data_IF_158201223294
#
_entry.id   IF_158201223294
#
_cell.length_a   1.000
_cell.length_b   1.000
_cell.length_c   1.000
_cell.angle_alpha   90.00
_cell.angle_beta   90.00
_cell.angle_gamma   90.00
#
_symmetry.space_group_name_H-M   'P 1'
#
loop_
_entity.id
_entity.type
_entity.pdbx_description
1 polymer ?
#
# COMPACT_ATOMS: atom_id res chain seq x y z
N UNK A 1 -21.19 8.25 -20.21
CA UNK A 1 -21.08 8.98 -19.58
C UNK A 1 -21.29 8.00 -18.55
N UNK A 2 -20.04 7.34 -17.67
CA UNK A 2 -20.32 6.36 -17.00
C UNK A 2 -18.84 6.03 -16.37
N UNK A 3 -18.20 6.10 -16.29
CA UNK A 3 -16.66 6.56 -16.00
C UNK A 3 -16.55 6.94 -15.06
N UNK A 4 -16.49 6.34 -13.72
CA UNK A 4 -16.33 7.35 -12.65
C UNK A 4 -15.98 6.41 -11.09
N UNK A 5 -17.37 5.70 -10.91
CA UNK A 5 -16.91 4.92 -9.47
C UNK A 5 -15.91 3.82 -9.11
N UNK A 6 -15.68 3.22 -10.36
CA UNK A 6 -14.45 1.99 -10.13
C UNK A 6 -13.19 2.77 -10.04
N UNK A 7 -12.77 3.79 -11.14
CA UNK A 7 -11.47 4.15 -11.15
C UNK A 7 -11.36 5.28 -10.05
N UNK A 8 -12.56 5.78 -9.39
CA UNK A 8 -12.17 6.85 -8.34
C UNK A 8 -11.81 5.68 -7.08
N UNK A 9 -12.53 4.72 -6.85
CA UNK A 9 -12.24 3.75 -5.61
C UNK A 9 -11.17 3.11 -5.81
N UNK A 10 -10.60 2.71 -6.84
CA UNK A 10 -9.28 1.98 -7.32
C UNK A 10 -8.09 3.20 -6.56
N UNK A 11 -8.44 4.34 -7.23
CA UNK A 11 -7.46 5.47 -7.16
C UNK A 11 -7.08 5.92 -5.32
N UNK A 12 -8.73 5.88 -4.80
CA UNK A 12 -8.63 6.36 -3.40
C UNK A 12 -7.71 5.36 -2.40
N UNK A 13 -8.21 3.95 -2.87
CA UNK A 13 -7.81 3.25 -2.17
C UNK A 13 -6.05 2.81 -1.86
N UNK A 14 -5.45 3.09 -2.75
CA UNK A 14 -4.15 2.96 -3.49
C UNK A 14 -3.91 4.42 -2.54
N UNK A 15 -4.10 5.36 -2.51
CA UNK A 15 -3.86 6.57 -2.32
C UNK A 15 -3.75 6.84 -0.27
N UNK A 16 -4.85 6.20 0.34
CA UNK A 16 -4.93 5.70 1.75
C UNK A 16 -3.92 4.33 1.92
N UNK A 17 -3.81 3.29 1.09
CA UNK A 17 -2.41 2.30 1.05
C UNK A 17 -1.40 3.57 0.99
N UNK A 18 -0.59 3.96 0.23
CA UNK A 18 0.41 4.76 0.27
C UNK A 18 0.90 5.52 1.22
N UNK A 19 -0.56 6.18 2.14
CA UNK A 19 -0.65 7.01 3.09
C UNK A 19 -0.34 6.68 4.59
N UNK A 20 -0.98 4.76 4.32
CA UNK A 20 -0.58 3.87 5.39
C UNK A 20 0.58 3.88 5.79
N UNK A 21 1.38 3.30 4.47
CA UNK A 21 2.55 2.70 4.58
C UNK A 21 3.47 3.83 4.77
N UNK A 22 3.62 5.20 4.81
CA UNK A 22 4.44 6.48 5.17
C UNK A 22 4.07 6.92 6.41
N UNK A 23 3.22 6.55 7.44
CA UNK A 23 2.53 6.88 8.61
C UNK A 23 3.52 5.41 9.50
N UNK A 24 3.51 4.23 8.81
CA UNK A 24 3.90 3.21 9.90
C UNK A 24 5.57 3.50 9.39
N UNK A 25 6.20 4.05 8.28
CA UNK A 25 7.30 4.02 8.21
C UNK A 25 7.95 4.65 9.26
N UNK A 26 7.04 6.44 9.33
CA UNK A 26 7.33 7.48 10.48
C UNK A 26 6.92 7.26 11.79
N UNK A 27 6.14 6.25 12.08
CA UNK A 27 5.82 5.71 13.25
C UNK A 27 6.93 4.74 13.60
N UNK A 28 7.71 4.02 12.69
CA UNK A 28 9.12 2.95 12.71
C UNK A 28 10.71 4.16 13.09
N UNK A 29 10.59 4.64 12.24
CA UNK A 29 11.69 6.17 12.45
C UNK A 29 11.59 6.54 13.64
N UNK A 30 10.43 7.00 14.41
CA UNK A 30 10.48 7.71 15.41
C UNK A 30 10.57 6.92 16.68
N UNK A 31 10.23 5.38 16.29
CA UNK A 31 10.37 3.90 17.82
C UNK A 31 12.01 3.64 17.80
N UNK A 32 12.13 3.61 16.44
CA UNK A 32 13.69 3.51 16.51
C UNK A 32 14.54 4.46 16.85
N UNK A 33 14.64 5.77 16.69
CA UNK A 33 15.27 6.70 17.00
C UNK A 33 15.11 7.16 18.55
N UNK A 34 13.84 6.48 19.58
CA UNK A 34 13.67 6.76 20.94
C UNK A 34 14.10 5.35 21.25
N UNK A 35 13.76 3.97 20.80
CA UNK A 35 13.96 2.86 22.02
C UNK A 35 15.08 2.09 21.63
N UNK A 36 15.98 2.10 20.74
CA UNK A 36 17.04 1.41 19.46
C UNK A 36 16.47 0.34 18.98
N UNK A 37 17.94 -0.29 17.94
CA UNK A 37 17.45 -0.92 17.32
C UNK A 37 16.97 -2.55 17.89
N UNK A 38 15.11 -2.92 17.77
CA UNK A 38 14.57 -3.72 18.94
C UNK A 38 14.32 -4.83 17.78
N UNK A 39 14.64 -6.03 17.76
CA UNK A 39 14.09 -7.50 16.85
C UNK A 39 13.03 -7.30 16.29
N UNK A 40 12.39 -7.10 17.42
CA UNK A 40 10.36 -6.54 17.28
C UNK A 40 10.48 -5.93 15.54
N UNK A 41 10.84 -4.51 15.98
CA UNK A 41 10.49 -3.54 15.11
C UNK A 41 10.91 -3.97 13.52
N UNK A 42 11.75 -5.50 13.62
CA UNK A 42 12.01 -6.16 12.12
C UNK A 42 11.08 -6.97 11.86
N UNK A 43 10.97 -7.92 12.66
CA UNK A 43 10.02 -8.75 12.07
C UNK A 43 8.23 -7.93 12.03
N UNK A 44 8.29 -6.87 12.81
CA UNK A 44 7.17 -6.20 12.47
C UNK A 44 7.44 -5.67 10.63
N UNK A 45 7.87 -5.19 10.54
CA UNK A 45 8.45 -4.49 9.38
C UNK A 45 8.32 -5.86 8.27
N UNK A 46 9.03 -6.84 8.60
CA UNK A 46 9.13 -7.88 7.56
C UNK A 46 7.60 -8.56 6.99
N UNK A 47 6.71 -8.56 7.98
CA UNK A 47 5.03 -8.86 7.88
C UNK A 47 4.51 -7.90 7.26
N UNK A 48 4.14 -6.43 7.47
CA UNK A 48 3.74 -5.30 6.66
C UNK A 48 4.65 -5.39 5.50
N UNK A 49 5.69 -5.60 5.34
CA UNK A 49 6.07 -5.37 3.94
C UNK A 49 5.91 -6.87 2.79
N UNK A 50 5.92 -7.94 3.31
CA UNK A 50 5.51 -8.97 2.25
C UNK A 50 3.54 -8.63 1.99
N UNK A 51 3.02 -8.21 3.29
CA UNK A 51 1.80 -8.03 2.76
C UNK A 51 1.11 -6.79 2.25
N UNK A 52 2.00 -5.57 2.28
CA UNK A 52 2.00 -4.47 1.37
C UNK A 52 2.24 -5.20 0.25
N UNK A 53 3.56 -5.96 -0.29
CA UNK A 53 3.96 -6.30 -1.35
C UNK A 53 2.93 -7.28 -2.39
N UNK A 54 2.10 -8.09 -1.55
CA UNK A 54 1.41 -8.83 -1.82
C UNK A 54 -0.69 -7.72 -2.51
N UNK A 55 -0.75 -6.99 -1.45
CA UNK A 55 -1.69 -5.80 -2.02
C UNK A 55 -1.29 -5.06 -3.21
N UNK A 56 0.08 -4.47 -3.86
CA UNK A 56 0.46 -4.20 -4.43
C UNK A 56 0.70 -4.88 -6.10
N UNK A 57 0.83 -6.26 -5.61
CA UNK A 57 0.47 -6.99 -6.73
C UNK A 57 -0.50 -7.16 -7.11
N UNK A 58 -1.87 -7.43 -6.58
CA UNK A 58 -3.26 -7.62 -6.79
C UNK A 58 -4.09 -5.90 -7.48
N UNK A 59 -2.93 -5.26 -6.77
CA UNK A 59 -3.43 -4.02 -7.54
C UNK A 59 -3.05 -3.69 -8.87
N UNK A 60 -1.84 -4.19 -9.21
CA UNK A 60 -1.51 -3.95 -10.48
C UNK A 60 -2.03 -5.04 -11.58
N UNK A 61 -2.26 -6.01 -10.57
CA UNK A 61 -3.11 -6.93 -11.69
C UNK A 61 -4.70 -6.68 -11.82
N UNK A 62 -4.85 -5.60 -10.68
CA UNK A 62 -6.53 -5.04 -10.97
C UNK A 62 -6.41 -4.22 -12.25
N UNK A 63 -5.67 -3.07 -11.77
CA UNK A 63 -5.35 -2.05 -12.81
C UNK A 63 -4.97 -2.30 -14.07
N UNK A 64 -4.20 -3.38 -14.49
CA UNK A 64 -3.74 -3.51 -15.58
C UNK A 64 -5.14 -4.66 -16.39
N UNK A 65 -6.07 -5.38 -15.44
CA UNK A 65 -7.10 -5.86 -16.25
C UNK A 65 -8.80 -4.67 -16.75
N UNK A 66 -8.72 -3.72 -15.66
CA UNK A 66 -9.25 -2.60 -15.67
C UNK A 66 -9.38 -1.80 -16.74
N UNK A 67 -8.07 -1.10 -16.69
CA UNK A 67 -7.37 -0.69 -17.85
C UNK A 67 -6.97 -0.83 -19.33
N UNK A 68 -7.20 -2.33 -19.65
CA UNK A 68 -6.76 -3.09 -20.21
C UNK A 68 -8.24 -3.46 -21.11
N UNK A 69 -9.34 -3.69 -20.74
CA UNK A 69 -10.99 -3.99 -20.59
C UNK A 69 -11.82 -2.97 -21.16
N UNK A 70 -11.45 -1.55 -20.54
CA UNK A 70 -11.94 -0.64 -20.68
C UNK A 70 -11.50 0.07 -21.60
N UNK A 71 -9.97 -0.20 -22.23
CA UNK A 71 -9.15 0.38 -23.59
C UNK A 71 -9.54 -0.13 -25.17
N UNK A 72 -10.28 -1.26 -24.56
CA UNK A 72 -11.24 -1.94 -26.27
C UNK A 72 -12.82 -1.49 -25.90
#
# INVERSE_FOLDING_TARGET
MASCPAFFALVGTHGLHVTSGLIWMAVLMFQVSRRGLTSTNRTRILCLSLFWHFLDVVWICVFSVVYLMGAM
#
